data_IF_138047525956
#
_entry.id   IF_138047525956
#
_cell.length_a   1.000
_cell.length_b   1.000
_cell.length_c   1.000
_cell.angle_alpha   90.00
_cell.angle_beta   90.00
_cell.angle_gamma   90.00
#
_symmetry.space_group_name_H-M   'P 1'
#
loop_
_entity.id
_entity.type
_entity.pdbx_description
1 polymer ?
#
# COMPACT_ATOMS: atom_id res chain seq x y z
N UNK A 1 10.55 11.12 28.36
CA UNK A 1 11.77 12.00 27.50
C UNK A 1 12.57 10.90 26.87
N UNK A 2 12.27 10.22 25.86
CA UNK A 2 12.85 9.60 24.90
C UNK A 2 13.93 10.72 24.12
N UNK A 3 15.40 10.34 24.30
CA UNK A 3 15.97 11.13 23.00
C UNK A 3 15.99 10.33 21.66
N UNK A 4 15.53 11.67 20.78
CA UNK A 4 15.71 11.16 19.35
C UNK A 4 17.09 10.89 18.57
N UNK A 5 17.76 9.99 18.36
CA UNK A 5 18.61 9.49 17.56
C UNK A 5 18.58 9.49 16.45
N UNK A 6 19.76 11.12 15.64
CA UNK A 6 19.77 10.89 13.75
C UNK A 6 21.15 10.47 13.70
N UNK A 7 21.55 9.40 12.57
CA UNK A 7 22.78 9.39 12.57
C UNK A 7 23.19 9.64 11.48
N UNK A 8 23.71 11.21 10.85
CA UNK A 8 24.63 10.88 9.79
C UNK A 8 26.10 10.26 10.14
N UNK A 9 26.41 9.83 8.67
CA UNK A 9 27.74 9.26 8.33
C UNK A 9 28.74 10.05 7.71
N UNK A 10 29.19 10.64 8.42
CA UNK A 10 30.71 11.42 7.98
C UNK A 10 31.51 10.99 7.78
N UNK A 11 32.60 10.45 6.73
CA UNK A 11 33.87 9.62 6.22
C UNK A 11 35.20 10.42 6.91
N UNK A 12 35.53 10.86 7.22
CA UNK A 12 37.13 10.97 7.71
C UNK A 12 37.95 9.93 8.12
N UNK A 13 38.80 9.57 7.10
CA UNK A 13 39.78 8.27 7.43
C UNK A 13 38.78 7.38 7.19
N UNK A 14 39.48 5.84 8.14
CA UNK A 14 38.83 4.36 8.27
C UNK A 14 38.02 4.13 9.47
N UNK A 15 37.67 5.32 9.95
CA UNK A 15 36.46 5.17 11.11
C UNK A 15 35.19 5.88 10.78
N UNK A 16 33.87 5.05 11.22
CA UNK A 16 32.87 5.38 11.31
C UNK A 16 32.37 6.68 12.39
N UNK A 17 32.14 7.72 12.67
CA UNK A 17 31.43 8.64 13.74
C UNK A 17 30.55 9.02 13.94
N UNK A 18 29.45 8.53 15.10
CA UNK A 18 28.23 8.55 14.41
C UNK A 18 27.87 10.30 15.32
N UNK A 19 27.23 10.75 14.46
CA UNK A 19 27.45 12.37 15.00
C UNK A 19 25.42 12.59 15.31
N UNK A 20 25.62 12.70 16.56
CA UNK A 20 24.18 13.11 17.03
C UNK A 20 23.44 14.61 16.84
N UNK A 21 22.79 14.83 15.56
CA UNK A 21 22.39 15.99 15.17
C UNK A 21 20.72 16.28 15.97
N UNK A 22 20.57 17.24 16.83
CA UNK A 22 19.78 18.21 17.49
C UNK A 22 18.80 18.90 16.23
N UNK A 23 17.72 18.36 16.52
CA UNK A 23 16.39 18.60 16.20
C UNK A 23 16.22 20.08 15.29
N UNK A 24 16.31 20.09 13.92
CA UNK A 24 15.74 21.03 13.28
C UNK A 24 14.47 20.42 11.57
N UNK A 25 13.49 21.21 11.63
CA UNK A 25 12.24 20.69 11.09
C UNK A 25 13.13 19.65 9.67
N UNK A 26 12.96 18.48 9.12
CA UNK A 26 14.05 18.10 7.99
C UNK A 26 13.23 18.98 6.90
N UNK A 27 14.28 19.81 6.27
CA UNK A 27 14.00 20.29 4.83
C UNK A 27 13.48 19.53 3.58
N UNK A 28 12.22 20.48 3.04
CA UNK A 28 12.04 20.02 1.88
C UNK A 28 12.77 19.74 0.74
N UNK A 29 12.86 18.41 0.65
CA UNK A 29 14.00 18.06 -0.54
C UNK A 29 13.75 19.26 -1.78
N UNK A 30 14.98 20.15 -1.79
CA UNK A 30 15.01 21.05 -2.29
C UNK A 30 15.57 21.43 -4.39
N UNK A 31 14.66 20.42 -4.87
CA UNK A 31 14.61 20.20 -6.21
C UNK A 31 13.52 21.05 -6.92
N UNK A 32 13.69 22.00 -7.77
CA UNK A 32 12.55 22.22 -8.61
C UNK A 32 12.67 20.33 -9.35
N UNK A 33 11.31 20.55 -9.44
CA UNK A 33 10.57 19.28 -10.88
C UNK A 33 11.27 19.03 -12.06
N UNK A 34 11.75 18.20 -12.01
CA UNK A 34 12.42 17.62 -12.69
C UNK A 34 11.46 17.54 -14.11
N UNK A 35 12.01 18.31 -15.18
CA UNK A 35 10.61 17.98 -16.39
C UNK A 35 11.37 17.00 -17.30
N UNK A 36 11.20 16.01 -17.65
CA UNK A 36 11.52 15.00 -18.90
C UNK A 36 10.47 14.68 -19.81
N UNK A 37 10.84 15.33 -20.66
CA UNK A 37 9.56 14.93 -22.12
C UNK A 37 7.95 15.05 -21.84
N UNK A 38 7.48 16.38 -21.48
CA UNK A 38 6.14 16.84 -21.28
C UNK A 38 5.59 16.39 -19.52
N UNK A 39 6.05 15.62 -19.18
CA UNK A 39 5.98 15.27 -17.61
C UNK A 39 6.41 15.28 -16.48
N UNK A 40 6.29 15.80 -15.12
CA UNK A 40 6.78 15.86 -13.57
C UNK A 40 7.04 14.49 -13.10
N UNK A 41 7.88 14.58 -12.46
CA UNK A 41 8.37 13.43 -12.17
C UNK A 41 7.91 13.65 -10.36
N UNK A 42 6.96 12.17 -10.18
CA UNK A 42 6.35 12.68 -8.94
C UNK A 42 7.52 11.95 -7.71
N UNK A 43 7.76 12.81 -6.37
CA UNK A 43 8.26 12.64 -5.29
C UNK A 43 8.15 11.39 -4.91
N UNK A 44 7.97 10.21 -4.32
CA UNK A 44 7.77 8.83 -3.62
C UNK A 44 7.74 8.63 -2.44
N UNK A 45 7.52 8.49 -1.07
CA UNK A 45 7.30 8.19 0.15
C UNK A 45 7.14 6.85 0.04
N UNK A 46 7.58 5.93 0.25
CA UNK A 46 7.06 3.80 0.90
C UNK A 46 7.26 4.39 2.23
N UNK A 47 6.27 3.68 2.67
CA UNK A 47 6.14 3.06 3.94
C UNK A 47 5.89 1.78 4.46
N UNK A 48 6.13 1.12 4.68
CA UNK A 48 6.43 -0.40 4.75
C UNK A 48 7.31 -1.39 3.52
N UNK A 49 8.69 -0.31 3.05
CA UNK A 49 9.44 -0.48 1.69
C UNK A 49 9.40 -1.85 1.06
N UNK A 50 9.61 -2.72 2.65
CA UNK A 50 9.77 -4.18 2.33
C UNK A 50 9.08 -4.89 2.34
N UNK A 51 8.10 -5.10 2.67
CA UNK A 51 6.76 -5.59 2.42
C UNK A 51 6.29 -5.88 1.07
N UNK A 52 4.92 -6.83 1.00
CA UNK A 52 4.60 -7.39 -0.37
C UNK A 52 3.86 -5.76 -1.00
N UNK A 53 3.39 -5.19 -0.54
CA UNK A 53 3.15 -4.02 -1.51
C UNK A 53 4.17 -2.75 -1.60
N UNK A 54 5.04 -2.31 -0.80
CA UNK A 54 5.71 -2.00 -1.06
C UNK A 54 7.24 -2.68 -2.61
N UNK A 55 7.98 -3.65 -2.26
CA UNK A 55 8.57 -4.17 -3.29
C UNK A 55 7.72 -4.68 -4.41
N UNK A 56 6.31 -4.37 -4.84
CA UNK A 56 5.99 -4.52 -6.03
C UNK A 56 5.71 -3.13 -6.57
N UNK A 57 5.53 -2.15 -5.57
CA UNK A 57 5.87 -0.77 -5.58
C UNK A 57 7.02 0.08 -6.43
N UNK A 58 7.81 -0.46 -5.79
CA UNK A 58 9.60 -0.51 -6.13
C UNK A 58 9.61 -1.01 -7.49
N UNK A 59 9.11 -2.01 -8.22
CA UNK A 59 9.05 -2.98 -9.62
C UNK A 59 8.34 -2.00 -10.30
N UNK A 60 7.26 -1.46 -9.78
CA UNK A 60 6.74 -0.36 -10.87
C UNK A 60 7.28 0.79 -11.22
N UNK A 61 7.64 1.33 -10.22
CA UNK A 61 8.82 2.67 -10.19
C UNK A 61 10.06 2.45 -10.90
N UNK A 62 10.78 1.01 -10.95
CA UNK A 62 11.93 1.08 -11.30
C UNK A 62 11.73 0.88 -12.95
N UNK A 63 10.20 0.53 -13.35
CA UNK A 63 10.17 0.38 -14.80
C UNK A 63 9.55 1.61 -15.52
N UNK A 64 9.69 2.57 -14.42
CA UNK A 64 8.93 4.11 -15.15
C UNK A 64 9.92 5.19 -14.11
N UNK A 65 11.13 4.73 -14.37
CA UNK A 65 11.64 6.07 -13.66
C UNK A 65 11.23 7.28 -14.15
N UNK A 66 11.16 8.01 -15.61
CA UNK A 66 10.60 9.08 -15.82
C UNK A 66 9.61 9.84 -15.29
N UNK A 67 8.89 8.67 -14.61
CA UNK A 67 7.40 9.27 -13.99
C UNK A 67 7.77 9.55 -12.41
N UNK A 68 8.29 8.39 -11.78
CA UNK A 68 8.65 8.34 -9.99
C UNK A 68 9.57 8.63 -10.06
N UNK A 69 10.24 8.89 -8.77
CA UNK A 69 11.03 8.84 -7.54
C UNK A 69 11.13 8.38 -6.24
N UNK A 70 11.78 7.61 -5.68
CA UNK A 70 11.55 7.34 -4.51
C UNK A 70 12.66 8.52 -3.73
N UNK A 71 12.20 9.05 -3.36
CA UNK A 71 12.55 9.99 -1.65
C UNK A 71 12.74 9.37 -0.81
N UNK A 72 11.72 8.46 -0.22
CA UNK A 72 12.05 8.08 1.45
C UNK A 72 12.02 6.80 0.98
N UNK A 73 12.26 5.64 2.14
CA UNK A 73 11.74 4.89 2.42
C UNK A 73 11.80 4.34 4.19
N UNK A 74 10.59 3.66 4.27
CA UNK A 74 10.55 3.17 5.62
C UNK A 74 10.23 1.84 6.39
N UNK A 75 10.56 1.21 6.84
CA UNK A 75 10.51 -0.17 7.37
C UNK A 75 10.48 -0.61 8.65
N UNK A 76 10.00 -1.94 9.18
CA UNK A 76 10.62 -2.43 10.43
C UNK A 76 11.24 -2.36 11.29
N UNK A 77 12.49 -3.21 10.11
CA UNK A 77 13.77 -3.61 10.28
C UNK A 77 14.12 -5.02 10.75
N UNK A 78 12.84 -5.92 10.14
CA UNK A 78 13.44 -6.96 10.03
C UNK A 78 13.68 -7.73 9.16
N UNK A 79 14.07 -7.16 8.19
CA UNK A 79 15.09 -7.14 6.79
C UNK A 79 15.51 -6.18 6.60
N UNK A 80 16.96 -5.96 7.14
CA UNK A 80 17.83 -4.92 7.12
C UNK A 80 18.51 -4.77 5.58
N UNK A 81 18.68 -5.87 5.39
CA UNK A 81 19.53 -6.62 3.82
C UNK A 81 18.38 -6.16 2.57
N UNK A 82 17.44 -6.20 2.80
CA UNK A 82 16.56 -5.61 1.89
C UNK A 82 16.51 -4.06 1.83
N UNK A 83 16.17 -4.35 2.69
CA UNK A 83 15.99 -2.22 2.92
C UNK A 83 17.26 -1.80 2.39
N UNK A 84 18.50 -2.20 2.67
CA UNK A 84 19.59 -1.58 2.09
C UNK A 84 19.91 -1.77 0.70
N UNK A 85 19.55 -2.94 0.42
CA UNK A 85 19.23 -2.79 -0.91
C UNK A 85 18.53 -2.23 -2.05
N UNK A 86 17.26 -1.93 -1.43
CA UNK A 86 16.26 -0.88 -1.73
C UNK A 86 16.93 0.43 -1.68
N UNK A 87 17.42 1.21 -0.98
CA UNK A 87 17.73 2.25 -0.32
C UNK A 87 18.82 2.76 -1.69
N UNK A 88 20.24 1.43 -1.79
CA UNK A 88 20.90 1.64 -3.02
C UNK A 88 20.28 1.77 -4.67
N UNK A 89 19.27 0.80 -4.85
CA UNK A 89 18.58 0.67 -5.92
C UNK A 89 17.68 1.95 -6.43
N UNK A 90 17.24 2.92 -5.45
CA UNK A 90 16.36 3.79 -5.71
C UNK A 90 17.10 5.37 -5.57
N UNK A 91 18.19 5.51 -4.85
CA UNK A 91 18.98 6.28 -4.40
C UNK A 91 18.25 7.42 -3.32
N UNK A 92 17.38 6.84 -2.48
CA UNK A 92 16.70 7.29 -1.67
C UNK A 92 17.16 8.14 -0.29
N UNK A 93 17.23 9.45 -0.63
CA UNK A 93 17.87 10.64 0.36
C UNK A 93 17.90 10.38 1.83
N UNK A 94 16.14 9.40 1.67
CA UNK A 94 16.38 9.28 3.41
C UNK A 94 15.39 7.59 3.77
N UNK A 95 16.33 6.80 5.03
CA UNK A 95 15.81 5.67 4.77
C UNK A 95 15.28 5.57 6.54
N UNK A 96 14.05 5.02 6.81
CA UNK A 96 13.67 5.02 8.27
C UNK A 96 13.82 3.66 8.60
N UNK A 97 14.27 3.39 9.87
CA UNK A 97 13.98 2.02 10.71
C UNK A 97 13.11 1.83 11.67
N UNK A 98 12.30 1.25 12.25
CA UNK A 98 11.27 1.46 13.58
C UNK A 98 11.90 1.09 14.43
N UNK A 99 12.45 -0.09 14.52
CA UNK A 99 13.87 -0.81 15.54
C UNK A 99 14.66 0.17 15.85
N UNK A 100 14.72 1.17 16.93
CA UNK A 100 15.85 2.32 17.07
C UNK A 100 17.12 1.55 17.46
N UNK A 101 17.22 0.18 17.64
CA UNK A 101 18.67 -0.11 17.45
C UNK A 101 19.13 -0.82 16.23
N UNK A 102 18.41 -0.39 15.66
CA UNK A 102 18.87 -0.91 14.29
C UNK A 102 19.58 -0.35 13.13
N UNK A 103 19.68 0.90 13.50
CA UNK A 103 20.44 2.13 12.89
C UNK A 103 21.69 2.13 12.17
N UNK A 104 22.41 1.26 13.22
CA UNK A 104 23.82 1.50 12.86
C UNK A 104 24.01 -0.13 11.95
N UNK A 105 23.32 -1.07 12.41
CA UNK A 105 23.51 -2.19 11.75
C UNK A 105 23.00 -1.96 10.28
N UNK A 106 21.75 -1.37 9.51
CA UNK A 106 21.51 -0.35 8.52
C UNK A 106 22.62 -0.22 8.09
N UNK A 107 22.98 1.08 8.52
CA UNK A 107 24.06 1.61 7.94
C UNK A 107 25.47 0.62 7.56
N UNK A 108 25.52 0.14 8.55
CA UNK A 108 26.80 -0.97 8.15
C UNK A 108 26.46 -2.07 7.28
N UNK A 109 25.31 -2.43 6.99
CA UNK A 109 24.35 -3.13 5.69
C UNK A 109 24.18 -2.60 4.75
N UNK A 110 24.37 -1.25 4.10
CA UNK A 110 24.18 -0.56 3.05
C UNK A 110 25.49 -0.58 2.68
N UNK A 111 26.75 0.14 3.64
CA UNK A 111 28.18 -0.02 3.05
C UNK A 111 28.60 -1.32 2.61
N UNK A 112 28.19 -2.38 3.24
CA UNK A 112 28.35 -3.76 3.04
C UNK A 112 27.81 -4.30 1.70
N UNK A 113 26.24 -3.93 1.58
CA UNK A 113 25.87 -4.05 0.15
C UNK A 113 26.67 -3.39 -0.81
N UNK A 114 26.67 -2.04 -0.79
CA UNK A 114 27.39 -1.72 -1.68
C UNK A 114 28.50 -2.03 -2.65
N UNK A 115 29.64 -2.15 -1.70
CA UNK A 115 31.04 -3.00 -1.78
C UNK A 115 30.45 -4.56 -2.42
N UNK A 116 29.93 -4.73 -2.02
CA UNK A 116 29.22 -6.44 -2.52
C UNK A 116 28.52 -6.06 -4.54
N UNK A 117 28.30 -4.78 -4.47
CA UNK A 117 27.79 -4.40 -5.96
C UNK A 117 29.09 -3.67 -6.87
N UNK A 118 30.44 -3.85 -6.41
CA UNK A 118 31.40 -3.56 -6.59
C UNK A 118 31.28 -1.10 -6.60
N UNK A 119 30.29 -1.12 -5.77
CA UNK A 119 30.07 0.67 -5.88
C UNK A 119 31.25 1.15 -5.06
N UNK A 120 31.61 2.58 -5.71
CA UNK A 120 32.72 2.88 -4.71
C UNK A 120 32.14 4.37 -4.32
N UNK A 121 32.98 4.85 -3.25
CA UNK A 121 32.66 6.14 -2.50
C UNK A 121 31.96 7.44 -3.52
N UNK A 122 30.71 7.47 -3.48
CA UNK A 122 30.59 9.06 -4.54
C UNK A 122 29.74 8.05 -5.58
N UNK A 123 29.55 7.07 -6.01
CA UNK A 123 28.55 6.46 -6.69
C UNK A 123 27.13 6.15 -6.41
N UNK A 124 27.25 6.19 -5.28
CA UNK A 124 25.91 6.14 -4.80
C UNK A 124 25.28 7.01 -3.48
N UNK A 125 23.99 7.61 -3.36
CA UNK A 125 23.78 8.13 -2.09
C UNK A 125 23.96 7.41 -0.90
N UNK A 126 24.56 8.00 -0.08
CA UNK A 126 24.23 7.78 1.55
C UNK A 126 22.97 8.51 2.27
N UNK A 127 22.28 7.61 2.25
CA UNK A 127 20.35 8.23 3.08
C UNK A 127 21.23 8.86 4.78
N UNK A 128 20.22 9.81 4.82
CA UNK A 128 19.92 10.26 6.09
C UNK A 128 19.18 8.55 6.79
N UNK A 129 19.61 8.28 7.69
CA UNK A 129 19.18 6.89 8.33
C UNK A 129 18.47 7.42 9.66
N UNK A 130 17.21 7.49 9.61
CA UNK A 130 15.89 7.97 10.94
C UNK A 130 15.65 6.71 11.64
N UNK A 131 15.53 6.56 12.91
CA UNK A 131 15.38 5.46 13.61
C UNK A 131 14.71 5.24 14.79
N UNK A 132 13.69 4.37 14.78
CA UNK A 132 12.31 4.85 15.94
C UNK A 132 11.02 4.51 15.66
N UNK A 133 10.51 4.42 16.52
CA UNK A 133 9.07 4.02 16.77
C UNK A 133 8.32 5.28 16.12
N UNK A 134 8.40 6.39 15.84
CA UNK A 134 7.85 7.49 15.07
C UNK A 134 8.45 7.43 13.93
N UNK A 135 9.26 7.12 13.15
CA UNK A 135 9.92 7.10 12.35
C UNK A 135 9.38 7.01 10.72
N UNK A 136 8.13 6.41 10.71
CA UNK A 136 7.31 6.47 9.53
C UNK A 136 6.79 7.61 9.68
N UNK A 137 6.16 7.77 10.68
CA UNK A 137 5.44 9.43 11.04
C UNK A 137 6.13 10.32 10.33
N UNK A 138 7.39 10.39 10.50
CA UNK A 138 8.16 11.80 10.39
C UNK A 138 8.42 11.94 8.96
N UNK A 139 8.85 10.88 8.29
CA UNK A 139 8.96 10.17 6.92
C UNK A 139 7.52 10.62 5.97
N UNK A 140 6.49 10.08 6.50
CA UNK A 140 4.75 10.51 6.16
C UNK A 140 5.04 12.34 6.05
N UNK A 141 5.95 12.80 6.71
CA UNK A 141 5.30 14.31 6.95
C UNK A 141 6.21 15.17 6.49
N UNK A 142 7.05 14.47 5.50
CA UNK A 142 8.09 15.48 5.21
C UNK A 142 8.05 16.21 3.55
N UNK A 143 7.04 16.27 3.73
CA UNK A 143 6.64 16.40 1.98
C UNK A 143 7.16 16.08 0.79
N UNK A 144 6.33 15.41 0.04
CA UNK A 144 5.98 14.96 -1.23
C UNK A 144 4.94 14.88 -2.02
N UNK A 145 4.94 13.98 -3.58
CA UNK A 145 4.41 14.23 -4.34
C UNK A 145 3.02 13.06 -3.87
N UNK A 146 3.57 12.11 -3.53
CA UNK A 146 2.64 10.70 -3.11
C UNK A 146 3.47 9.94 -1.93
N UNK A 147 2.64 9.93 -0.71
CA UNK A 147 3.37 8.61 0.05
C UNK A 147 2.40 7.22 0.14
N UNK A 148 3.13 6.16 -0.23
CA UNK A 148 2.57 5.17 -0.40
C UNK A 148 2.73 4.36 1.15
N UNK A 149 1.13 3.89 2.09
CA UNK A 149 1.18 3.65 2.83
C UNK A 149 1.09 2.10 2.76
N UNK A 150 2.18 1.52 2.64
CA UNK A 150 1.71 -0.11 2.63
C UNK A 150 2.24 -1.07 4.27
N UNK A 151 2.03 -0.39 5.25
CA UNK A 151 2.11 -1.07 6.94
C UNK A 151 1.12 -1.67 6.78
N UNK A 152 0.99 -2.64 7.26
CA UNK A 152 0.15 -3.44 8.12
C UNK A 152 -0.31 -2.92 9.54
N UNK A 153 -1.59 -2.92 9.86
CA UNK A 153 -2.14 -2.50 10.94
C UNK A 153 -2.47 -1.58 11.51
N UNK A 154 -2.90 -1.34 12.91
CA UNK A 154 -3.38 0.17 13.41
C UNK A 154 -2.09 1.38 13.35
N UNK A 155 -0.83 0.81 13.35
CA UNK A 155 0.62 1.29 13.78
C UNK A 155 0.26 2.25 12.43
N UNK A 156 -0.03 2.19 10.99
CA UNK A 156 -0.14 3.21 10.29
C UNK A 156 -1.12 4.32 10.37
N UNK A 157 -1.96 4.50 11.32
CA UNK A 157 -2.29 5.83 11.40
C UNK A 157 -1.91 7.04 11.74
N UNK A 158 -1.24 6.69 12.57
CA UNK A 158 -0.35 8.01 12.46
C UNK A 158 0.38 8.36 11.45
N UNK A 159 1.32 7.59 10.56
CA UNK A 159 1.73 7.94 9.18
C UNK A 159 1.07 8.46 8.09
N UNK A 160 -0.54 8.06 7.97
CA UNK A 160 -1.91 8.59 7.60
C UNK A 160 -1.79 9.99 7.93
N UNK A 161 -2.10 10.22 9.03
CA UNK A 161 -2.46 11.22 9.01
C UNK A 161 -1.75 12.35 8.96
N UNK A 162 0.16 11.89 9.18
CA UNK A 162 1.19 12.85 8.80
C UNK A 162 1.00 13.11 7.23
N UNK A 163 0.93 12.39 6.61
CA UNK A 163 1.04 12.15 5.03
C UNK A 163 -0.06 13.40 4.36
N UNK A 164 -1.27 13.00 5.14
CA UNK A 164 -2.52 14.10 5.10
C UNK A 164 -2.19 15.35 4.97
N UNK A 165 -1.73 15.70 6.20
CA UNK A 165 -1.12 17.29 6.78
C UNK A 165 -0.19 17.70 5.80
N UNK A 166 0.72 16.72 5.42
CA UNK A 166 1.83 17.15 4.38
C UNK A 166 1.19 17.75 3.55
N UNK A 167 -0.16 17.57 2.59
CA UNK A 167 -0.62 17.78 1.66
C UNK A 167 -0.32 16.64 0.35
N UNK A 168 0.74 15.92 1.02
CA UNK A 168 0.71 14.82 -0.28
C UNK A 168 -0.72 14.20 -0.58
N UNK A 169 -0.40 13.52 -1.80
CA UNK A 169 -1.74 12.27 -2.25
C UNK A 169 -1.08 11.11 -1.34
N UNK A 170 -2.05 10.73 -0.89
CA UNK A 170 -2.51 9.17 -0.11
C UNK A 170 -2.74 7.85 -0.31
N UNK A 171 -1.87 7.17 -1.27
CA UNK A 171 -1.85 6.22 -1.35
C UNK A 171 -2.06 5.15 -0.97
N UNK A 172 -2.90 4.59 -0.25
CA UNK A 172 -3.61 4.14 0.99
C UNK A 172 -3.87 2.03 0.80
N UNK A 173 -2.76 1.69 0.95
CA UNK A 173 -2.77 0.51 1.01
C UNK A 173 -3.06 -0.45 2.33
N UNK A 174 -3.06 0.57 3.46
CA UNK A 174 -3.35 0.29 5.21
C UNK A 174 -4.74 0.78 5.51
N UNK A 175 -5.58 -0.40 4.98
CA UNK A 175 -7.27 -0.13 5.60
C UNK A 175 -7.64 0.14 7.27
N UNK A 176 -7.01 -0.74 7.67
CA UNK A 176 -6.94 -0.54 9.47
C UNK A 176 -6.65 0.73 9.54
N UNK A 177 -5.48 1.29 9.13
CA UNK A 177 -5.94 2.74 9.67
C UNK A 177 -6.75 4.06 9.46
N UNK A 178 -7.46 3.20 8.06
CA UNK A 178 -8.99 4.07 7.55
C UNK A 178 -10.22 3.82 8.68
N UNK A 179 -10.11 2.14 8.75
CA UNK A 179 -10.93 1.77 9.33
C UNK A 179 -11.13 1.94 11.06
N UNK A 180 -9.52 1.94 11.87
CA UNK A 180 -9.67 2.50 12.91
C UNK A 180 -9.60 4.14 13.42
N UNK A 181 -9.34 4.77 12.23
CA UNK A 181 -9.24 6.42 12.51
C UNK A 181 -10.67 6.78 11.99
N UNK A 182 -11.39 6.26 11.48
CA UNK A 182 -12.60 6.61 10.67
C UNK A 182 -13.04 8.34 10.45
N UNK A 183 -13.61 8.81 10.96
CA UNK A 183 -13.56 10.22 10.52
C UNK A 183 -12.55 11.15 10.59
N UNK A 184 -12.16 10.44 11.88
CA UNK A 184 -10.52 11.70 11.86
C UNK A 184 -9.73 11.36 10.54
N UNK A 185 -9.81 9.88 10.33
CA UNK A 185 -8.76 10.54 8.58
C UNK A 185 -9.26 11.26 7.87
N UNK A 186 -10.64 10.84 7.31
CA UNK A 186 -11.83 11.58 6.36
C UNK A 186 -11.51 13.02 6.50
N UNK A 187 -12.30 13.40 7.87
CA UNK A 187 -12.34 14.59 8.00
C UNK A 187 -10.47 15.33 7.69
N UNK A 188 -9.45 14.94 7.88
CA UNK A 188 -8.48 15.48 7.65
C UNK A 188 -7.88 15.42 6.29
N UNK A 189 -8.38 14.99 5.16
CA UNK A 189 -8.25 14.56 3.91
C UNK A 189 -8.60 15.79 2.99
N UNK A 190 -8.00 16.20 2.17
CA UNK A 190 -9.13 16.95 1.05
C UNK A 190 -9.64 15.99 0.13
N UNK A 191 -10.69 16.76 -0.85
CA UNK A 191 -11.27 15.96 -1.65
C UNK A 191 -10.19 15.48 -2.74
N UNK A 192 -10.10 14.00 -2.79
CA UNK A 192 -9.47 13.46 -3.43
C UNK A 192 -7.79 12.94 -3.09
N UNK A 193 -7.49 13.19 -1.77
CA UNK A 193 -6.37 13.40 -1.83
C UNK A 193 -5.76 11.90 -1.03
N UNK A 194 -7.16 10.93 -0.42
CA UNK A 194 -6.72 9.54 -0.66
C UNK A 194 -7.09 8.65 -1.48
N UNK A 195 -5.86 8.05 -2.20
CA UNK A 195 -6.38 6.94 -3.43
C UNK A 195 -6.00 5.42 -2.66
N UNK A 196 -7.13 4.78 -3.15
CA UNK A 196 -7.17 3.73 -2.80
C UNK A 196 -5.97 2.33 -3.28
N UNK A 197 -5.27 1.62 -2.41
CA UNK A 197 -4.67 0.53 -3.20
C UNK A 197 -5.42 -0.43 -3.07
N UNK A 198 -6.61 -1.18 -2.30
CA UNK A 198 -7.01 -2.14 -1.76
C UNK A 198 -7.45 -2.76 -3.33
N UNK A 199 -7.67 -4.11 -3.35
CA UNK A 199 -8.10 -3.69 -5.20
C UNK A 199 -9.18 -3.31 -5.72
N UNK A 200 -10.57 -4.12 -4.43
CA UNK A 200 -11.42 -3.44 -4.65
C UNK A 200 -12.16 -2.26 -4.45
N UNK A 201 -11.51 -1.44 -3.81
CA UNK A 201 -11.90 0.28 -3.50
C UNK A 201 -11.05 0.81 -4.56
N UNK A 202 -9.70 0.66 -5.36
CA UNK A 202 -9.29 1.08 -6.74
C UNK A 202 -10.18 0.66 -7.63
N UNK A 203 -11.03 -0.46 -8.50
CA UNK A 203 -11.96 -0.53 -8.85
C UNK A 203 -13.00 0.26 -8.84
N UNK A 204 -13.63 0.54 -7.82
CA UNK A 204 -14.67 0.81 -7.61
C UNK A 204 -14.60 2.30 -7.91
N UNK A 205 -12.95 2.80 -7.57
CA UNK A 205 -12.81 4.79 -7.63
C UNK A 205 -12.51 4.79 -9.34
N UNK A 206 -12.10 3.50 -10.12
CA UNK A 206 -12.19 3.76 -11.53
C UNK A 206 -13.89 3.75 -11.74
N UNK A 207 -14.33 2.81 -11.58
CA UNK A 207 -16.03 2.88 -12.11
C UNK A 207 -16.75 3.62 -11.82
N UNK A 208 -16.47 4.46 -10.72
CA UNK A 208 -17.33 5.99 -9.85
C UNK A 208 -16.77 7.16 -10.83
N UNK A 209 -15.55 6.65 -11.93
CA UNK A 209 -15.44 8.00 -12.80
C UNK A 209 -16.76 8.22 -13.75
N UNK A 210 -17.17 7.04 -14.38
CA UNK A 210 -18.18 6.82 -15.63
C UNK A 210 -19.31 7.45 -15.20
N UNK A 211 -19.67 8.08 -13.93
CA UNK A 211 -20.94 8.64 -13.73
C UNK A 211 -21.12 9.87 -12.72
N UNK A 212 -21.83 10.39 -12.50
CA UNK A 212 -22.18 11.34 -11.19
C UNK A 212 -22.31 10.56 -9.80
N UNK A 213 -22.01 10.68 -8.99
CA UNK A 213 -22.48 10.36 -7.39
C UNK A 213 -23.85 9.99 -7.50
N UNK A 214 -24.74 10.71 -7.83
CA UNK A 214 -26.29 10.60 -7.92
C UNK A 214 -26.66 9.84 -8.99
N UNK A 215 -26.36 9.61 -9.51
CA UNK A 215 -26.59 8.14 -10.77
C UNK A 215 -26.07 6.99 -9.68
N UNK A 216 -25.44 6.96 -9.37
CA UNK A 216 -24.97 5.80 -8.56
C UNK A 216 -26.12 4.42 -7.90
N UNK A 217 -26.79 3.69 -8.18
CA UNK A 217 -27.64 2.87 -7.26
C UNK A 217 -26.70 2.18 -5.95
N UNK A 218 -25.72 1.05 -6.32
CA UNK A 218 -25.17 0.95 -5.61
C UNK A 218 -23.34 0.47 -5.77
N UNK A 219 -22.94 0.14 -4.98
CA UNK A 219 -21.46 -0.27 -5.16
C UNK A 219 -21.56 -1.51 -4.39
N UNK A 220 -20.96 -2.87 -5.90
CA UNK A 220 -21.00 -4.48 -5.54
C UNK A 220 -19.53 -4.48 -5.42
N UNK A 221 -18.97 -4.52 -3.69
CA UNK A 221 -17.61 -5.85 -3.56
C UNK A 221 -17.83 -6.76 -3.85
N UNK A 222 -16.93 -7.22 -4.86
CA UNK A 222 -16.33 -9.16 -5.25
C UNK A 222 -15.42 -9.26 -3.94
N UNK A 223 -15.56 -10.66 -3.61
CA UNK A 223 -14.60 -11.83 -2.48
C UNK A 223 -14.01 -13.00 -2.97
N UNK A 224 -13.13 -13.23 -3.05
CA UNK A 224 -12.71 -14.60 -3.63
C UNK A 224 -13.36 -15.55 -2.98
N UNK A 225 -14.04 -15.22 -1.76
CA UNK A 225 -14.68 -16.49 -0.43
C UNK A 225 -13.55 -17.09 0.12
N UNK A 226 -12.08 -17.22 0.08
CA UNK A 226 -11.31 -17.20 0.85
C UNK A 226 -10.68 -18.78 0.65
N UNK A 227 -10.07 -19.61 1.36
CA UNK A 227 -9.57 -21.11 1.28
C UNK A 227 -10.40 -21.96 1.54
N UNK A 228 -11.52 -21.69 2.58
CA UNK A 228 -12.94 -22.44 3.05
C UNK A 228 -14.42 -22.23 2.50
N UNK A 229 -14.05 -21.57 1.28
CA UNK A 229 -15.40 -21.58 0.25
C UNK A 229 -15.87 -23.26 0.18
N UNK A 230 -17.53 -23.25 0.47
CA UNK A 230 -17.90 -24.87 0.63
C UNK A 230 -17.89 -25.36 1.19
N UNK A 231 -16.94 -25.27 2.39
CA UNK A 231 -16.67 -25.79 3.73
C UNK A 231 -17.77 -25.65 4.40
N UNK A 232 -18.36 -27.22 5.17
CA UNK A 232 -19.15 -27.21 5.92
C UNK A 232 -18.96 -26.79 7.61
N UNK A 233 -19.93 -27.18 8.49
CA UNK A 233 -19.41 -26.72 9.83
C UNK A 233 -18.47 -27.34 10.61
N UNK A 234 -19.09 -28.41 10.39
CA UNK A 234 -17.87 -29.87 10.90
C UNK A 234 -16.50 -29.33 10.35
N UNK A 235 -16.36 -29.27 8.85
CA UNK A 235 -14.83 -28.84 8.87
C UNK A 235 -14.41 -27.64 8.82
N UNK A 236 -15.31 -26.39 8.93
CA UNK A 236 -14.49 -25.41 9.84
C UNK A 236 -14.43 -25.80 11.07
N UNK A 237 -14.87 -26.10 11.76
CA UNK A 237 -14.52 -27.03 13.66
C UNK A 237 -13.44 -27.30 13.20
N UNK A 238 -12.63 -27.90 12.20
CA UNK A 238 -11.22 -28.95 12.53
C UNK A 238 -10.03 -27.94 11.54
N UNK A 239 -10.35 -26.58 11.53
CA UNK A 239 -9.55 -25.96 10.47
C UNK A 239 -8.12 -25.82 11.16
N UNK A 240 -7.29 -25.85 10.56
CA UNK A 240 -5.41 -25.13 11.37
C UNK A 240 -5.11 -23.94 10.48
N UNK A 241 -4.19 -23.46 11.30
CA UNK A 241 -3.69 -21.81 11.27
C UNK A 241 -2.87 -22.26 9.49
N UNK A 242 -2.49 -23.68 9.18
CA UNK A 242 -1.66 -23.46 7.97
C UNK A 242 -2.82 -23.55 6.78
N UNK A 243 -3.95 -24.23 6.95
CA UNK A 243 -5.62 -24.50 6.17
C UNK A 243 -5.90 -22.50 5.51
N UNK A 244 -5.54 -21.94 6.99
CA UNK A 244 -5.92 -20.50 6.71
C UNK A 244 -4.88 -19.25 6.01
N UNK A 245 -3.68 -19.70 6.17
CA UNK A 245 -2.62 -19.26 5.25
C UNK A 245 -2.57 -19.43 4.16
N UNK A 246 -3.34 -20.79 3.07
CA UNK A 246 -3.11 -20.74 2.12
C UNK A 246 -3.94 -20.63 1.04
N UNK A 247 -4.11 -19.51 0.74
CA UNK A 247 -5.34 -18.30 0.10
C UNK A 247 -4.88 -19.21 -1.37
N UNK A 248 -6.42 -19.35 -2.33
CA UNK A 248 -6.48 -19.66 -3.37
C UNK A 248 -5.85 -18.94 -4.31
N UNK A 249 -5.79 -17.95 -4.55
CA UNK A 249 -5.63 -17.01 -5.72
C UNK A 249 -4.82 -16.07 -5.10
N UNK A 250 -4.37 -15.23 -4.05
CA UNK A 250 -3.78 -13.98 -3.23
C UNK A 250 -2.64 -14.71 -2.66
N UNK A 251 -1.31 -14.27 -3.31
CA UNK A 251 -0.25 -14.08 -2.31
C UNK A 251 0.22 -12.87 -1.09
N UNK A 252 -0.61 -13.07 -0.14
CA UNK A 252 -0.58 -11.83 1.01
C UNK A 252 0.08 -12.07 2.46
N UNK A 253 -0.08 -10.77 2.68
CA UNK A 253 0.80 -11.44 4.45
C UNK A 253 -0.20 -12.21 4.94
N UNK A 254 0.54 -12.28 6.41
CA UNK A 254 -0.16 -13.66 6.99
C UNK A 254 -1.64 -13.07 7.74
N UNK A 255 -1.86 -11.36 8.31
CA UNK A 255 -2.73 -10.94 8.62
C UNK A 255 -4.05 -10.84 8.03
N UNK A 256 -3.61 -10.64 6.64
CA UNK A 256 -4.66 -10.45 5.77
C UNK A 256 -5.36 -11.81 5.35
N UNK A 257 -3.91 -12.36 4.87
CA UNK A 257 -4.52 -13.94 4.70
C UNK A 257 -5.48 -14.71 5.76
N UNK A 258 -5.33 -14.31 6.71
CA UNK A 258 -6.30 -15.16 8.03
C UNK A 258 -7.49 -14.37 8.18
N UNK A 259 -7.57 -12.92 7.99
CA UNK A 259 -8.62 -11.97 7.65
C UNK A 259 -9.23 -12.53 6.44
N UNK A 260 -8.71 -13.00 5.45
CA UNK A 260 -9.55 -13.12 4.03
C UNK A 260 -10.25 -14.61 4.13
N UNK A 261 -9.58 -15.81 5.27
CA UNK A 261 -9.73 -16.77 5.09
C UNK A 261 -11.69 -16.53 6.18
N UNK A 262 -11.48 -15.65 6.85
CA UNK A 262 -12.50 -15.78 8.13
C UNK A 262 -13.83 -14.88 7.46
N UNK A 263 -13.53 -14.27 6.66
CA UNK A 263 -14.23 -12.78 5.78
C UNK A 263 -13.81 -11.80 6.18
N UNK A 264 -13.54 -11.51 7.25
CA UNK A 264 -13.67 -10.63 8.14
C UNK A 264 -12.63 -9.24 7.50
N UNK A 265 -11.54 -9.70 6.46
CA UNK A 265 -11.40 -9.03 5.17
C UNK A 265 -12.53 -8.24 4.65
N UNK A 266 -13.47 -8.43 4.46
CA UNK A 266 -14.54 -8.31 3.73
C UNK A 266 -15.33 -7.05 4.31
N UNK A 267 -15.41 -7.46 5.44
CA UNK A 267 -16.28 -7.09 6.89
C UNK A 267 -15.63 -5.29 6.65
N UNK A 268 -13.73 -5.60 6.71
CA UNK A 268 -13.23 -4.59 7.06
C UNK A 268 -13.35 -3.60 5.78
N UNK A 269 -13.52 -4.33 4.18
CA UNK A 269 -13.63 -3.10 2.75
C UNK A 269 -14.87 -2.86 2.56
N UNK A 270 -16.44 -3.57 3.41
CA UNK A 270 -17.57 -2.89 3.64
C UNK A 270 -17.49 -1.36 4.10
N UNK A 271 -16.75 -1.05 5.39
CA UNK A 271 -16.40 -0.21 6.48
C UNK A 271 -15.58 0.58 5.30
N UNK A 272 -14.44 0.46 4.88
CA UNK A 272 -13.51 1.29 4.24
C UNK A 272 -14.23 1.90 2.46
N UNK A 273 -15.38 1.24 2.22
CA UNK A 273 -16.25 1.44 0.90
C UNK A 273 -16.59 2.65 1.35
N UNK A 274 -17.66 2.47 2.77
CA UNK A 274 -18.31 3.66 3.06
C UNK A 274 -17.58 5.12 3.56
N UNK A 275 -16.32 4.79 4.43
CA UNK A 275 -15.39 6.03 4.76
C UNK A 275 -15.21 6.47 3.65
N UNK A 276 -14.53 5.70 2.51
CA UNK A 276 -13.74 6.21 1.26
C UNK A 276 -15.01 7.04 0.12
N UNK A 277 -15.92 6.96 0.01
CA UNK A 277 -16.72 7.20 -1.12
C UNK A 277 -17.99 7.75 -0.54
N UNK A 278 -18.42 7.70 0.60
CA UNK A 278 -19.51 8.05 1.45
C UNK A 278 -21.16 7.65 1.35
N UNK A 279 -20.95 6.49 0.46
CA UNK A 279 -22.37 5.45 0.37
C UNK A 279 -23.00 5.00 2.04
N UNK A 280 -24.08 5.02 1.41
CA UNK A 280 -24.47 4.29 2.97
C UNK A 280 -24.15 2.93 3.16
N UNK A 281 -24.40 1.92 4.57
CA UNK A 281 -24.10 0.25 4.02
C UNK A 281 -25.26 0.01 3.29
N UNK A 282 -26.47 0.53 3.53
CA UNK A 282 -27.78 -0.18 2.22
C UNK A 282 -27.50 0.07 0.84
N UNK A 283 -26.33 0.56 0.69
CA UNK A 283 -25.93 0.86 -0.96
C UNK A 283 -24.77 -0.35 -1.23
N UNK A 284 -23.97 -0.91 -0.18
CA UNK A 284 -22.77 -1.65 -0.56
C UNK A 284 -23.25 -2.94 -0.31
N UNK A 285 -23.04 -3.67 -1.49
CA UNK A 285 -23.60 -4.95 -1.57
C UNK A 285 -21.97 -5.99 -1.89
N UNK A 286 -22.24 -7.21 -1.24
CA UNK A 286 -20.81 -8.37 -1.67
C UNK A 286 -21.45 -9.25 -2.47
N UNK A 287 -20.19 -9.67 -2.79
CA UNK A 287 -20.78 -10.66 -4.17
C UNK A 287 -19.50 -11.59 -3.75
N UNK A 288 -19.76 -13.15 -4.30
CA UNK A 288 -18.24 -13.83 -4.18
C UNK A 288 -17.87 -14.23 -5.67
N UNK A 289 -17.35 -14.30 -6.07
CA UNK A 289 -16.09 -14.09 -7.60
C UNK A 289 -14.74 -14.91 -7.03
N UNK A 290 -14.79 -16.41 -7.75
CA UNK A 290 -13.73 -17.05 -6.96
C UNK A 290 -12.64 -17.15 -7.70
N UNK A 291 -13.00 -16.47 -9.28
CA UNK A 291 -11.47 -16.17 -10.15
C UNK A 291 -10.93 -14.88 -10.26
N UNK A 292 -11.26 -14.14 -9.23
CA UNK A 292 -10.99 -12.97 -8.69
C UNK A 292 -10.21 -11.93 -9.96
N UNK A 293 -10.62 -11.82 -10.87
CA UNK A 293 -10.58 -11.11 -12.19
C UNK A 293 -11.54 -9.95 -12.39
N UNK A 294 -12.75 -10.09 -11.88
CA UNK A 294 -13.98 -9.17 -11.43
C UNK A 294 -13.02 -8.53 -10.26
N UNK A 295 -12.52 -7.27 -9.99
CA UNK A 295 -12.51 -6.52 -8.39
C UNK A 295 -13.19 -5.89 -7.84
N UNK A 296 -14.38 -5.04 -8.71
CA UNK A 296 -15.82 -4.76 -7.94
C UNK A 296 -16.36 -3.87 -9.49
N UNK A 297 -17.61 -3.79 -8.93
CA UNK A 297 -18.72 -3.11 -9.74
C UNK A 297 -19.36 -1.98 -9.05
N UNK A 298 -19.62 -1.08 -9.80
CA UNK A 298 -20.72 0.16 -9.75
C UNK A 298 -21.64 -0.25 -10.37
N UNK A 299 -23.08 -0.24 -9.73
CA UNK A 299 -24.38 -0.22 -10.88
C UNK A 299 -24.95 1.03 -10.52
N UNK A 300 -25.37 1.71 -11.46
CA UNK A 300 -26.53 2.78 -11.93
C UNK A 300 -27.72 2.64 -11.73
N UNK A 301 -28.47 3.94 -11.65
CA UNK A 301 -29.70 3.82 -11.57
C UNK A 301 -30.68 3.46 -12.70
N UNK A 302 -30.15 3.73 -13.69
CA UNK A 302 -30.76 3.07 -15.24
C UNK A 302 -30.40 2.12 -15.35
N UNK A 303 -29.65 0.91 -14.75
CA UNK A 303 -29.46 -0.34 -14.56
C UNK A 303 -28.18 -0.39 -15.01
N UNK A 304 -27.35 -0.15 -16.12
CA UNK A 304 -26.17 -0.18 -15.88
C UNK A 304 -25.50 -1.27 -15.10
N UNK A 305 -24.26 -1.65 -15.87
CA UNK A 305 -22.89 -1.67 -14.25
C UNK A 305 -21.94 -1.93 -14.67
N UNK A 306 -21.12 -1.07 -14.26
CA UNK A 306 -19.48 -0.93 -14.71
C UNK A 306 -18.87 -1.40 -13.86
N UNK A 307 -17.74 -2.53 -14.08
CA UNK A 307 -17.05 -3.42 -13.72
C UNK A 307 -15.57 -3.16 -14.09
N UNK A 308 -14.75 -2.88 -13.16
CA UNK A 308 -13.07 -3.29 -13.52
C UNK A 308 -12.92 -4.57 -13.16
N UNK A 309 -12.30 -5.11 -14.31
CA UNK A 309 -11.34 -6.36 -14.67
C UNK A 309 -9.89 -6.46 -15.22
N UNK A 310 -8.90 -7.08 -14.53
CA UNK A 310 -7.81 -7.14 -14.49
C UNK A 310 -7.37 -9.40 -14.04
N UNK A 311 -6.30 -9.30 -14.17
CA UNK A 311 -6.01 -10.61 -13.66
C UNK A 311 -5.47 -10.13 -12.21
N UNK A 312 -5.57 -10.92 -11.20
CA UNK A 312 -5.18 -10.46 -9.74
C UNK A 312 -3.79 -10.36 -9.73
N UNK A 313 -3.38 -9.10 -9.58
CA UNK A 313 -2.24 -8.17 -9.12
C UNK A 313 -2.23 -7.09 -8.77
N UNK A 314 -1.54 -7.05 -7.76
CA UNK A 314 -1.79 -5.66 -6.80
C UNK A 314 -0.55 -4.59 -7.45
N UNK A 315 0.36 -5.08 -8.37
CA UNK A 315 0.42 -3.82 -9.17
C UNK A 315 -0.66 -2.77 -10.19
N UNK A 316 -1.34 -3.44 -10.59
CA UNK A 316 -3.01 -2.63 -11.25
C UNK A 316 -2.89 -1.47 -9.85
N UNK A 317 -3.33 -1.78 -8.91
CA UNK A 317 -3.99 -0.88 -8.16
C UNK A 317 -2.76 -0.18 -7.64
N UNK A 318 -1.82 -0.65 -7.42
CA UNK A 318 -0.67 -0.19 -6.27
C UNK A 318 -0.01 0.94 -7.50
N UNK A 319 0.18 1.15 -9.03
CA UNK A 319 0.39 1.88 -10.36
C UNK A 319 -0.40 2.87 -10.00
N UNK A 320 -1.58 2.72 -9.58
CA UNK A 320 -3.15 3.84 -9.88
C UNK A 320 -3.02 4.53 -8.93
N UNK A 321 -2.67 4.14 -7.69
CA UNK A 321 -2.06 5.04 -6.17
C UNK A 321 -0.99 5.68 -6.56
N UNK A 322 0.10 5.94 -7.50
CA UNK A 322 1.69 6.19 -7.22
C UNK A 322 0.81 6.91 -8.63
N UNK A 323 0.19 6.90 -9.58
CA UNK A 323 0.07 7.81 -10.83
C UNK A 323 -1.19 8.50 -10.58
N UNK A 324 -2.09 8.64 -10.01
CA UNK A 324 -3.54 9.49 -10.05
C UNK A 324 -3.89 10.48 -10.50
N UNK A 325 -4.51 10.95 -11.43
CA UNK A 325 -5.70 10.22 -11.79
C UNK A 325 -5.01 9.52 -12.79
N UNK A 326 -4.07 9.51 -13.72
CA UNK A 326 -3.08 9.18 -14.59
C UNK A 326 -3.01 7.27 -14.49
N UNK A 327 -3.33 6.86 -15.35
CA UNK A 327 -2.97 5.36 -15.86
C UNK A 327 -1.25 4.81 -15.94
N UNK A 328 -0.74 4.10 -15.32
CA UNK A 328 0.92 3.67 -15.67
C UNK A 328 0.68 2.54 -16.45
N UNK A 329 1.45 2.88 -17.93
CA UNK A 329 1.65 1.45 -18.61
C UNK A 329 1.77 0.63 -18.51
N UNK A 330 1.74 -0.52 -18.86
CA UNK A 330 2.29 -1.82 -18.71
C UNK A 330 2.33 -2.51 -17.00
N UNK A 331 1.73 -1.40 -16.41
CA UNK A 331 2.18 -1.73 -14.58
C UNK A 331 1.57 -3.32 -14.03
N UNK A 332 0.49 -3.70 -14.86
CA UNK A 332 0.52 -5.23 -14.63
C UNK A 332 -0.21 -6.22 -16.13
N UNK A 333 -0.25 -7.01 -16.14
CA UNK A 333 -0.87 -7.87 -17.30
C UNK A 333 -2.33 -8.05 -17.42
N UNK A 334 -2.83 -7.62 -19.08
CA UNK A 334 -4.00 -8.08 -19.32
C UNK A 334 -4.32 -9.40 -19.10
N UNK A 335 -6.11 -8.68 -19.46
CA UNK A 335 -7.12 -9.88 -19.76
C UNK A 335 -6.58 -10.87 -21.01
N UNK A 336 -6.17 -11.61 -20.95
CA UNK A 336 -6.64 -12.52 -22.31
C UNK A 336 -7.82 -12.84 -23.36
N UNK A 337 -8.01 -11.53 -23.81
CA UNK A 337 -9.33 -12.23 -24.45
C UNK A 337 -9.27 -13.17 -25.78
N UNK A 338 -8.42 -13.85 -26.16
CA UNK A 338 -8.43 -14.41 -27.18
C UNK A 338 -8.83 -15.97 -27.31
N UNK A 339 -9.38 -16.41 -25.61
CA UNK A 339 -9.58 -17.75 -24.98
C UNK A 339 -10.83 -17.39 -24.19
N UNK A 340 -11.77 -18.42 -24.44
CA UNK A 340 -13.43 -18.39 -23.56
C UNK A 340 -12.98 -18.38 -22.63
N UNK A 341 -13.59 -17.62 -21.23
CA UNK A 341 -13.34 -17.95 -19.84
C UNK A 341 -14.58 -17.54 -19.66
N UNK A 342 -14.82 -18.55 -18.12
CA UNK A 342 -16.13 -18.56 -17.32
C UNK A 342 -15.90 -17.41 -16.36
N UNK A 343 -16.87 -16.68 -15.65
CA UNK A 343 -16.79 -15.76 -14.84
C UNK A 343 -17.87 -16.07 -13.92
N UNK A 344 -17.90 -16.52 -12.77
CA UNK A 344 -18.73 -17.08 -11.79
C UNK A 344 -19.21 -16.08 -10.63
N UNK A 345 -20.70 -15.68 -9.90
CA UNK A 345 -20.48 -15.09 -9.23
C UNK A 345 -21.57 -15.75 -8.48
N UNK A 346 -21.48 -15.34 -7.07
CA UNK A 346 -22.40 -16.31 -6.12
C UNK A 346 -23.04 -15.50 -5.18
N UNK A 347 -24.34 -15.39 -4.84
CA UNK A 347 -24.50 -14.65 -3.47
C UNK A 347 -24.08 -14.64 -2.25
N UNK A 348 -23.60 -13.55 -1.53
CA UNK A 348 -22.21 -13.43 -0.20
C UNK A 348 -23.08 -14.38 0.87
N UNK A 349 -24.37 -14.15 0.97
CA UNK A 349 -25.35 -14.97 2.14
C UNK A 349 -25.06 -16.28 1.76
N UNK A 350 -24.91 -16.61 1.16
CA UNK A 350 -24.96 -18.35 0.63
C UNK A 350 -23.86 -18.89 1.65
N UNK A 351 -22.46 -18.43 1.90
CA UNK A 351 -21.36 -18.50 2.43
C UNK A 351 -21.69 -17.81 4.27
N UNK A 352 -22.46 -16.79 4.75
CA UNK A 352 -22.65 -16.70 5.79
C UNK A 352 -23.67 -17.97 6.52
N UNK A 353 -24.50 -18.45 6.14
CA UNK A 353 -25.50 -19.56 6.30
C UNK A 353 -24.96 -20.51 6.98
N UNK A 354 -23.25 -20.86 7.25
CA UNK A 354 -21.97 -21.69 8.04
C UNK A 354 -21.89 -20.91 9.08
N UNK A 355 -21.61 -19.75 9.36
CA UNK A 355 -21.22 -19.05 10.45
C UNK A 355 -22.23 -18.57 11.45
N UNK A 356 -23.63 -19.01 11.38
CA UNK A 356 -24.52 -18.39 12.60
C UNK A 356 -24.38 -19.40 13.57
N UNK A 357 -23.11 -18.76 14.79
CA UNK A 357 -23.79 -19.51 16.03
C UNK A 357 -24.95 -19.23 16.48
N UNK A 358 -25.70 -20.44 16.57
CA UNK A 358 -27.12 -20.36 17.34
C UNK A 358 -27.05 -20.15 18.79
#
# INVERSE_FOLDING_TARGET
RFRRRTLAIDRCGSSIRAVSMIHKRLPRPARAPVRHNGGVTRDIVLLGSTGSIGTQALDIIARNPDRFRVVALAAGGSDLKALAGQALETGAEVVGVADPDAAIALALTIDQEARHRGLRPGEFVIPQILAGPTVATEIAGMGCDVVLNGMTGSVGLKPTLAALDSGAILALANKESLVVGGKVVTSAAQPGQIVPVDSEHSALAQALRAGAEHEVARLVLTASGGPFRGWTSDQLAAVTPEQALAHPTWKMGPVVTINSATLVNKGLEVIEAHLLFGFDYSQISTVVHPQSIVHSMVEFTDGSTLAQASPPDMRMPISLGLGWPDRVPGAAPSCDWSEAATWEFFPFYIYYRFCNYD
#
